data_IF_236365598540
#
_entry.id   IF_236365598540
#
_cell.length_a   1.000
_cell.length_b   1.000
_cell.length_c   1.000
_cell.angle_alpha   90.00
_cell.angle_beta   90.00
_cell.angle_gamma   90.00
#
_symmetry.space_group_name_H-M   'P 1'
#
loop_
_entity.id
_entity.type
_entity.pdbx_description
1 polymer ?
#
# COMPACT_ATOMS: atom_id res chain seq x y z
N UNK A 1 -42.61 18.98 3.99
CA UNK A 1 -41.15 19.50 4.83
C UNK A 1 -40.30 18.26 5.09
N UNK A 2 -38.65 19.01 4.29
CA UNK A 2 -38.42 18.29 3.91
C UNK A 2 -37.56 16.76 5.21
N UNK A 3 -37.59 15.31 5.45
CA UNK A 3 -36.87 14.68 5.92
C UNK A 3 -35.07 15.00 5.46
N UNK A 4 -34.44 15.55 6.40
CA UNK A 4 -33.10 15.42 6.34
C UNK A 4 -32.16 14.24 6.84
N UNK A 5 -31.44 13.63 5.59
CA UNK A 5 -30.76 12.85 5.27
C UNK A 5 -29.43 12.93 6.88
N UNK A 6 -29.68 11.94 7.54
CA UNK A 6 -28.36 11.87 8.65
C UNK A 6 -27.04 10.94 8.29
N UNK A 7 -26.44 11.43 7.79
CA UNK A 7 -24.92 11.16 7.19
C UNK A 7 -24.29 10.55 8.29
N UNK A 8 -23.67 9.42 8.70
CA UNK A 8 -22.92 8.84 9.71
C UNK A 8 -21.92 9.84 9.86
N UNK A 9 -21.24 10.13 10.97
CA UNK A 9 -20.34 10.53 11.54
C UNK A 9 -19.07 9.49 11.31
N UNK A 10 -18.25 9.44 10.25
CA UNK A 10 -17.27 9.19 10.68
C UNK A 10 -16.36 9.74 11.12
N UNK A 11 -15.03 9.54 11.54
CA UNK A 11 -13.47 10.14 11.92
C UNK A 11 -13.42 11.53 11.16
N UNK A 12 -14.59 12.39 10.70
CA UNK A 12 -14.22 14.22 10.21
C UNK A 12 -12.46 14.08 10.26
N UNK A 13 -11.88 13.88 9.23
CA UNK A 13 -10.36 14.26 9.58
C UNK A 13 -10.39 15.65 8.90
N UNK A 14 -10.55 16.75 9.67
CA UNK A 14 -10.62 18.02 9.03
C UNK A 14 -9.49 18.21 8.41
N UNK A 15 -9.71 19.08 6.95
CA UNK A 15 -9.04 19.45 5.82
C UNK A 15 -8.97 18.28 5.00
N UNK A 16 -9.57 17.40 4.21
CA UNK A 16 -9.31 16.75 3.18
C UNK A 16 -8.53 15.95 2.76
N UNK A 17 -7.88 15.54 3.45
CA UNK A 17 -6.55 15.06 3.51
C UNK A 17 -6.66 13.40 3.49
N UNK A 18 -7.83 12.67 3.36
CA UNK A 18 -8.34 11.25 3.95
C UNK A 18 -9.49 11.16 2.82
N UNK A 19 -9.22 9.56 2.18
CA UNK A 19 -10.51 9.58 1.14
C UNK A 19 -10.83 7.82 2.32
N UNK A 20 -12.70 8.36 2.39
CA UNK A 20 -13.06 7.12 3.36
C UNK A 20 -14.22 6.52 2.21
N UNK A 21 -14.05 5.41 2.28
CA UNK A 21 -15.53 4.27 2.01
C UNK A 21 -15.97 3.63 3.13
N UNK A 22 -17.57 3.48 3.61
CA UNK A 22 -17.97 2.99 4.06
C UNK A 22 -18.12 1.37 3.64
N UNK A 23 -17.96 0.81 4.66
CA UNK A 23 -17.59 -0.88 4.69
C UNK A 23 -19.37 -1.33 5.12
N UNK A 24 -19.68 -2.45 5.07
CA UNK A 24 -21.01 -3.66 5.18
C UNK A 24 -20.71 -4.55 6.36
N UNK A 25 -19.52 -5.16 5.91
CA UNK A 25 -18.57 -6.05 7.00
C UNK A 25 -17.33 -5.93 6.53
N UNK A 26 -16.25 -6.54 7.75
CA UNK A 26 -14.82 -7.12 8.18
C UNK A 26 -14.50 -7.86 8.67
N UNK A 27 -13.67 -9.05 8.09
CA UNK A 27 -13.84 -10.22 8.69
C UNK A 27 -12.01 -10.26 9.01
N UNK A 28 -12.13 -11.31 9.89
CA UNK A 28 -10.08 -11.34 10.31
C UNK A 28 -10.33 -12.68 10.21
N UNK A 29 -9.33 -13.28 9.30
CA UNK A 29 -8.53 -15.00 9.50
C UNK A 29 -8.25 -15.06 10.90
N UNK A 30 -8.46 -16.40 11.54
CA UNK A 30 -8.04 -17.25 12.59
C UNK A 30 -7.55 -18.17 11.71
N UNK A 31 -6.31 -18.68 12.14
CA UNK A 31 -5.88 -19.82 12.14
C UNK A 31 -5.83 -20.28 13.71
N UNK A 32 -6.90 -21.54 13.25
CA UNK A 32 -6.80 -22.24 14.64
C UNK A 32 -5.38 -23.30 15.11
N UNK A 33 -4.96 -22.60 15.93
CA UNK A 33 -3.61 -23.32 16.56
C UNK A 33 -3.54 -24.45 16.13
N UNK A 34 -2.23 -24.83 15.51
CA UNK A 34 -1.80 -25.83 15.35
C UNK A 34 -0.59 -25.60 16.78
N UNK A 35 -0.85 -26.32 17.77
CA UNK A 35 -0.24 -26.30 19.18
C UNK A 35 -0.64 -27.21 20.19
N UNK A 36 -0.96 -28.10 20.08
CA UNK A 36 -1.22 -29.05 20.94
C UNK A 36 -0.99 -30.84 20.24
N UNK A 37 -0.25 -31.46 21.16
CA UNK A 37 0.27 -32.84 20.37
C UNK A 37 -1.37 -33.42 20.82
N UNK A 38 -2.11 -34.18 20.24
CA UNK A 38 -3.24 -34.60 20.43
C UNK A 38 -2.85 -36.02 21.82
N UNK A 39 -3.68 -35.83 22.21
CA UNK A 39 -3.54 -36.91 23.48
C UNK A 39 -3.75 -38.26 22.95
N UNK A 40 -3.05 -38.66 23.19
CA UNK A 40 -3.14 -40.39 22.75
C UNK A 40 -4.44 -41.02 22.86
N UNK A 41 -5.16 -41.24 21.91
CA UNK A 41 -6.65 -41.78 21.48
C UNK A 41 -7.56 -40.47 20.88
N UNK A 42 -7.14 -39.41 19.94
CA UNK A 42 -8.28 -38.74 19.49
C UNK A 42 -7.82 -39.13 17.87
N UNK A 43 -8.87 -40.33 17.42
CA UNK A 43 -8.97 -40.56 16.00
C UNK A 43 -8.58 -39.56 14.74
N UNK A 44 -7.78 -39.91 13.52
CA UNK A 44 -7.82 -39.63 12.94
C UNK A 44 -8.96 -38.58 12.29
N UNK A 45 -8.73 -37.11 12.06
CA UNK A 45 -9.67 -36.17 11.15
C UNK A 45 -10.40 -35.01 11.35
N UNK A 46 -10.01 -34.17 12.81
CA UNK A 46 -10.79 -33.56 13.01
C UNK A 46 -9.47 -31.87 12.41
N UNK A 47 -9.89 -31.52 10.71
CA UNK A 47 -9.58 -31.01 10.16
C UNK A 47 -9.21 -29.41 11.15
N UNK A 48 -8.18 -28.62 11.32
CA UNK A 48 -8.38 -27.52 11.54
C UNK A 48 -9.40 -26.41 10.98
N UNK A 49 -10.39 -26.05 12.27
CA UNK A 49 -11.73 -25.72 11.31
C UNK A 49 -11.29 -23.77 10.98
N UNK A 50 -10.84 -23.78 10.19
CA UNK A 50 -10.28 -22.21 9.32
C UNK A 50 -11.69 -21.16 9.64
N UNK A 51 -11.23 -20.14 10.67
CA UNK A 51 -12.57 -19.63 11.24
C UNK A 51 -12.60 -18.20 11.26
N UNK A 52 -13.53 -17.20 10.68
CA UNK A 52 -13.24 -16.12 10.40
C UNK A 52 -13.83 -15.75 11.46
N UNK A 53 -13.33 -14.34 11.70
CA UNK A 53 -13.86 -13.49 12.89
C UNK A 53 -14.37 -12.27 12.56
N UNK A 54 -16.08 -11.87 12.41
CA UNK A 54 -16.51 -11.01 11.40
C UNK A 54 -17.54 -10.23 12.47
N UNK A 55 -17.29 -8.44 11.52
CA UNK A 55 -17.81 -7.60 11.90
C UNK A 55 -18.33 -6.74 11.12
N UNK A 56 -19.97 -6.68 11.21
CA UNK A 56 -20.83 -6.04 10.89
C UNK A 56 -21.21 -4.60 11.16
N UNK A 57 -21.48 -4.14 10.12
CA UNK A 57 -21.65 -2.53 10.71
C UNK A 57 -23.30 -2.48 10.79
N UNK A 58 -23.07 -1.62 12.01
CA UNK A 58 -24.61 -1.59 12.82
C UNK A 58 -24.70 -0.17 13.83
N UNK A 59 -25.70 0.12 14.07
CA UNK A 59 -25.98 1.29 14.77
C UNK A 59 -25.56 0.84 16.10
N UNK A 60 -25.65 -0.07 16.69
CA UNK A 60 -25.09 -0.65 17.59
C UNK A 60 -23.86 -0.96 17.96
N UNK A 61 -22.90 -1.58 16.92
CA UNK A 61 -21.70 -2.22 17.05
C UNK A 61 -20.67 -0.91 16.40
N UNK A 62 -21.40 -0.06 15.25
CA UNK A 62 -20.66 1.10 15.15
C UNK A 62 -20.16 1.04 13.64
N UNK A 63 -21.00 1.50 12.90
CA UNK A 63 -20.63 1.95 10.97
C UNK A 63 -18.46 1.56 10.88
N UNK A 64 -18.27 0.79 10.35
CA UNK A 64 -17.51 0.37 9.59
C UNK A 64 -16.53 1.24 8.27
N UNK A 65 -15.46 1.71 8.82
CA UNK A 65 -14.96 2.75 8.01
C UNK A 65 -13.44 2.31 7.48
N UNK A 66 -13.13 2.49 6.38
CA UNK A 66 -11.86 2.02 5.42
C UNK A 66 -11.55 3.60 5.22
N UNK A 67 -10.09 3.79 5.75
CA UNK A 67 -9.67 5.49 5.24
C UNK A 67 -8.29 5.10 5.07
N UNK A 68 -8.27 5.80 3.62
CA UNK A 68 -6.76 6.08 3.39
C UNK A 68 -6.09 7.65 2.98
N UNK A 69 -5.21 7.70 3.93
CA UNK A 69 -4.76 9.32 4.21
C UNK A 69 -4.25 9.71 3.33
N UNK A 70 -3.64 11.21 3.32
CA UNK A 70 -2.56 11.27 1.71
C UNK A 70 -1.16 11.43 1.89
N UNK A 71 -0.88 10.59 3.38
CA UNK A 71 0.31 9.92 3.26
C UNK A 71 0.59 8.36 3.25
N UNK A 72 -0.73 7.97 2.78
CA UNK A 72 -0.50 6.84 1.93
C UNK A 72 -1.02 5.68 3.52
N UNK A 73 -0.82 6.33 4.74
CA UNK A 73 -1.64 5.24 6.17
C UNK A 73 -2.93 4.72 5.42
N UNK A 74 -3.86 3.51 5.55
CA UNK A 74 -4.45 2.75 5.03
C UNK A 74 -5.27 2.42 7.12
N UNK A 75 -6.47 2.93 6.88
CA UNK A 75 -7.67 1.90 8.46
C UNK A 75 -8.34 1.28 7.75
N UNK A 76 -8.97 0.63 9.14
CA UNK A 76 -10.34 0.48 8.90
C UNK A 76 -10.37 0.27 10.44
N UNK A 77 -11.89 0.96 11.01
CA UNK A 77 -11.75 1.39 12.34
C UNK A 77 -13.62 0.91 12.15
N UNK A 78 -13.74 0.42 13.19
CA UNK A 78 -15.52 0.78 14.07
C UNK A 78 -15.44 1.59 15.04
N UNK A 79 -16.24 2.52 14.65
CA UNK A 79 -16.30 3.92 15.21
C UNK A 79 -15.33 4.35 16.12
N UNK A 80 -14.92 4.59 17.10
CA UNK A 80 -13.73 4.62 17.72
C UNK A 80 -12.78 3.54 18.27
N UNK A 81 -12.70 2.31 17.43
CA UNK A 81 -11.83 1.30 17.26
C UNK A 81 -11.27 1.25 16.23
N UNK A 82 -9.80 0.80 16.68
CA UNK A 82 -9.13 0.84 14.89
C UNK A 82 -8.56 -0.55 14.75
N UNK A 83 -9.11 -1.05 14.24
CA UNK A 83 -9.08 -2.65 13.16
C UNK A 83 -7.94 -3.36 12.76
N UNK A 84 -7.42 -1.80 11.64
CA UNK A 84 -6.24 -2.59 11.03
C UNK A 84 -5.53 -0.92 10.81
N UNK A 85 -4.52 -1.02 10.75
CA UNK A 85 -3.78 -0.02 10.54
C UNK A 85 -2.31 -0.36 10.13
N UNK A 86 -1.81 0.31 9.01
CA UNK A 86 -0.59 0.70 8.34
C UNK A 86 -0.49 1.05 7.58
N UNK A 87 1.13 1.51 6.77
CA UNK A 87 1.37 2.26 5.65
C UNK A 87 1.53 1.40 4.72
N UNK A 88 0.97 1.63 3.47
CA UNK A 88 0.98 1.26 2.41
C UNK A 88 2.43 1.47 1.78
N UNK A 89 2.86 2.80 2.06
CA UNK A 89 4.36 3.04 1.56
C UNK A 89 5.49 2.06 1.05
N UNK A 90 5.92 1.29 0.45
CA UNK A 90 6.56 -0.27 0.34
C UNK A 90 6.12 -1.13 0.34
N UNK A 91 4.74 -1.34 0.47
CA UNK A 91 4.01 -2.25 1.09
C UNK A 91 4.32 -4.05 -0.10
N UNK A 92 4.72 -3.51 -1.56
CA UNK A 92 4.26 -4.59 -2.80
C UNK A 92 5.00 -6.01 -2.30
N UNK A 93 5.77 -5.92 -1.39
CA UNK A 93 6.32 -7.13 -1.05
C UNK A 93 6.29 -8.15 -0.02
N UNK A 94 5.44 -7.40 0.55
CA UNK A 94 4.30 -8.15 2.07
C UNK A 94 3.02 -7.98 1.93
N UNK A 95 2.22 -7.25 0.99
CA UNK A 95 1.15 -6.96 0.97
C UNK A 95 0.28 -6.95 -0.55
N UNK A 96 -0.52 -8.39 -0.61
CA UNK A 96 -1.37 -8.28 -1.49
C UNK A 96 -2.69 -8.11 -1.09
N UNK A 97 -3.30 -7.45 -2.25
CA UNK A 97 -4.57 -7.26 -2.44
C UNK A 97 -5.55 -8.29 -3.35
N UNK A 98 -6.29 -8.60 -3.52
CA UNK A 98 -7.35 -9.36 -5.10
C UNK A 98 -8.63 -8.42 -4.41
N UNK A 99 -9.46 -8.69 -5.43
CA UNK A 99 -10.71 -7.80 -5.69
C UNK A 99 -11.78 -9.38 -6.24
N UNK A 100 -12.81 -9.20 -5.65
CA UNK A 100 -13.35 -10.03 -6.27
C UNK A 100 -15.50 -9.06 -6.10
N UNK A 101 -16.03 -8.43 -6.93
CA UNK A 101 -16.95 -7.50 -7.19
C UNK A 101 -16.88 -6.85 -5.99
N UNK A 102 -17.92 -6.26 -5.07
CA UNK A 102 -17.67 -5.21 -3.82
C UNK A 102 -16.82 -6.13 -2.93
N UNK A 103 -15.58 -6.75 -2.92
CA UNK A 103 -14.94 -7.12 -1.74
C UNK A 103 -13.35 -6.93 -1.86
N UNK A 104 -12.83 -6.83 -1.25
CA UNK A 104 -11.29 -6.88 -1.10
C UNK A 104 -10.90 -7.82 0.13
N UNK A 105 -9.93 -8.56 -0.59
CA UNK A 105 -9.46 -9.85 0.07
C UNK A 105 -7.81 -9.16 0.42
N UNK A 106 -7.47 -8.79 2.03
CA UNK A 106 -6.19 -8.36 1.93
C UNK A 106 -5.24 -9.66 2.47
N UNK A 107 -4.20 -10.26 2.06
CA UNK A 107 -2.60 -10.80 2.64
C UNK A 107 -1.61 -10.27 2.69
N UNK A 108 -1.02 -10.03 4.04
CA UNK A 108 0.03 -9.84 4.35
C UNK A 108 0.98 -10.65 5.21
N UNK A 109 2.11 -10.32 4.26
CA UNK A 109 3.17 -11.52 4.93
C UNK A 109 3.99 -10.71 5.86
N UNK A 110 4.46 -10.74 6.82
CA UNK A 110 5.52 -10.16 7.72
C UNK A 110 6.24 -10.94 8.48
N UNK A 111 7.56 -11.18 8.72
CA UNK A 111 8.71 -11.60 9.41
C UNK A 111 8.10 -13.71 9.26
N UNK A 112 7.53 -13.83 8.29
CA UNK A 112 7.06 -15.70 8.03
C UNK A 112 5.61 -15.41 8.87
N UNK A 113 5.15 -14.75 9.34
CA UNK A 113 3.67 -14.53 9.90
C UNK A 113 2.74 -14.36 8.78
N UNK A 114 1.51 -14.95 8.05
CA UNK A 114 0.85 -14.44 7.45
C UNK A 114 -0.53 -14.21 7.99
N UNK A 115 -1.50 -12.91 7.88
CA UNK A 115 -2.55 -12.59 8.43
C UNK A 115 -3.49 -12.38 6.65
N UNK A 116 -4.28 -12.70 7.32
CA UNK A 116 -5.44 -12.21 6.40
C UNK A 116 -6.79 -11.48 6.83
N UNK A 117 -7.23 -10.73 5.95
CA UNK A 117 -8.39 -9.95 6.27
C UNK A 117 -9.47 -9.19 4.61
N UNK A 118 -10.66 -9.47 5.23
CA UNK A 118 -11.67 -9.34 3.84
C UNK A 118 -12.39 -8.55 4.30
N UNK A 119 -12.68 -7.45 3.51
CA UNK A 119 -13.92 -6.09 3.64
C UNK A 119 -15.17 -6.18 2.62
N UNK A 120 -15.86 -5.74 3.07
CA UNK A 120 -17.14 -5.83 1.83
C UNK A 120 -17.56 -4.29 1.68
N UNK A 121 -17.99 -3.53 0.61
CA UNK A 121 -18.12 -2.05 0.51
C UNK A 121 -19.55 -2.09 0.67
N UNK A 122 -20.58 -1.06 1.61
CA UNK A 122 -21.57 -0.99 1.74
C UNK A 122 -22.27 0.48 0.33
N UNK A 123 -23.44 0.49 0.10
CA UNK A 123 -23.96 1.32 -0.51
C UNK A 123 -25.55 1.11 -0.74
N UNK A 124 -26.21 1.53 -1.29
CA UNK A 124 -27.80 1.74 -1.24
C UNK A 124 -28.58 0.72 -2.28
N UNK A 125 -27.29 0.25 -3.28
CA UNK A 125 -27.64 -1.34 -4.06
C UNK A 125 -26.25 -1.46 -4.55
N UNK A 126 -26.03 -2.92 -5.03
CA UNK A 126 -24.95 -3.49 -5.57
C UNK A 126 -24.06 -2.90 -6.11
N UNK A 127 -24.94 -2.07 -7.06
CA UNK A 127 -24.00 -0.74 -8.36
C UNK A 127 -23.08 0.09 -7.42
N UNK A 128 -23.78 0.57 -6.51
CA UNK A 128 -23.16 1.82 -5.25
C UNK A 128 -21.96 1.27 -4.68
N UNK A 129 -22.22 0.04 -4.22
CA UNK A 129 -21.07 -0.53 -3.28
C UNK A 129 -19.65 -1.34 -4.34
N UNK A 130 -20.20 -1.54 -5.43
CA UNK A 130 -19.19 -1.93 -6.17
C UNK A 130 -18.30 -0.41 -6.98
N UNK A 131 -19.29 0.56 -6.91
CA UNK A 131 -18.46 1.53 -7.61
C UNK A 131 -17.73 1.89 -6.53
N UNK A 132 -18.01 2.02 -5.11
CA UNK A 132 -17.15 2.40 -3.91
C UNK A 132 -15.90 1.18 -3.94
N UNK A 133 -16.19 0.22 -4.16
CA UNK A 133 -15.21 -1.00 -4.60
C UNK A 133 -13.82 -0.50 -5.38
N UNK A 134 -14.48 0.20 -6.42
CA UNK A 134 -13.87 0.45 -7.26
C UNK A 134 -12.77 1.65 -7.18
N UNK A 135 -13.53 2.25 -7.19
CA UNK A 135 -13.03 3.61 -6.25
C UNK A 135 -11.74 3.88 -5.21
N UNK A 136 -12.21 3.17 -4.46
CA UNK A 136 -11.10 2.31 -3.17
C UNK A 136 -10.00 1.77 -3.65
N UNK A 137 -10.41 0.66 -4.78
CA UNK A 137 -9.05 0.02 -5.83
C UNK A 137 -7.99 1.23 -6.41
N UNK A 138 -8.41 2.31 -7.18
CA UNK A 138 -7.97 3.16 -7.94
C UNK A 138 -7.37 4.12 -7.07
N UNK A 139 -7.21 4.20 -5.80
CA UNK A 139 -6.06 4.57 -4.80
C UNK A 139 -5.62 4.50 -4.05
N UNK A 140 -5.74 2.85 -3.92
CA UNK A 140 -5.05 1.35 -3.67
C UNK A 140 -4.09 1.42 -4.31
N UNK A 141 -4.27 1.51 -6.05
CA UNK A 141 -3.20 1.32 -7.34
C UNK A 141 -2.34 2.43 -7.19
N UNK A 142 -2.48 3.13 -6.33
CA UNK A 142 -1.34 4.39 -6.41
C UNK A 142 0.11 3.85 -5.35
N UNK A 143 0.15 2.59 -4.33
CA UNK A 143 0.69 2.38 -3.76
C UNK A 143 1.12 0.93 -3.68
N UNK A 144 0.52 0.20 -4.61
CA UNK A 144 -0.17 -1.27 -4.29
C UNK A 144 -0.72 -1.91 -5.83
N UNK A 145 -0.58 -3.34 -5.64
CA UNK A 145 -0.77 -3.81 -7.40
C UNK A 145 -2.42 -4.71 -6.37
N UNK A 146 -3.45 -4.34 -7.44
CA UNK A 146 -4.78 -4.96 -6.81
C UNK A 146 -5.00 -5.72 -8.04
N UNK A 147 -5.50 -7.46 -7.51
CA UNK A 147 -5.11 -8.48 -8.31
C UNK A 147 -6.89 -8.23 -8.64
N UNK A 148 -7.54 -8.66 -9.68
CA UNK A 148 -8.45 -9.06 -10.50
C UNK A 148 -8.67 -10.60 -10.60
N UNK A 149 -9.28 -11.76 -9.94
CA UNK A 149 -9.45 -12.53 -10.52
C UNK A 149 -10.04 -12.68 -11.69
N UNK A 150 -9.37 -12.97 -12.92
CA UNK A 150 -9.77 -13.18 -14.28
C UNK A 150 -10.94 -14.19 -14.38
N UNK A 151 -12.33 -13.36 -14.72
CA UNK A 151 -13.83 -13.99 -15.04
C UNK A 151 -13.07 -15.59 -15.69
N UNK A 152 -11.89 -15.63 -16.95
CA UNK A 152 -11.82 -16.47 -17.60
C UNK A 152 -10.48 -17.63 -17.14
N UNK A 153 -10.64 -17.75 -15.59
CA UNK A 153 -9.84 -19.12 -15.59
C UNK A 153 -10.64 -19.97 -14.87
N UNK A 154 -12.23 -19.79 -14.62
CA UNK A 154 -12.96 -21.01 -14.53
C UNK A 154 -13.44 -21.33 -15.80
N UNK A 155 -13.91 -21.16 -17.15
CA UNK A 155 -14.72 -21.53 -17.97
C UNK A 155 -13.60 -21.83 -19.08
N UNK A 156 -12.20 -22.45 -19.14
CA UNK A 156 -11.79 -23.09 -19.91
C UNK A 156 -11.39 -24.52 -19.37
N UNK A 157 -12.21 -25.29 -19.47
CA UNK A 157 -11.86 -26.38 -19.80
C UNK A 157 -12.87 -27.15 -20.15
N UNK A 158 -13.44 -27.49 -21.30
CA UNK A 158 -14.19 -28.11 -21.87
C UNK A 158 -12.92 -29.64 -22.42
N UNK A 159 -13.06 -30.18 -22.10
CA UNK A 159 -12.41 -31.78 -22.83
C UNK A 159 -12.17 -31.14 -24.54
N UNK A 160 -11.27 -31.64 -25.00
CA UNK A 160 -10.94 -31.69 -26.58
C UNK A 160 -10.20 -32.76 -26.62
N UNK A 161 -10.50 -33.68 -26.13
CA UNK A 161 -9.88 -35.17 -26.78
C UNK A 161 -10.93 -35.47 -28.00
N UNK A 162 -10.45 -35.72 -29.31
CA UNK A 162 -10.23 -37.17 -30.62
C UNK A 162 -10.08 -35.93 -31.55
N UNK A 163 -8.88 -36.49 -32.14
CA UNK A 163 -8.38 -36.74 -33.41
C UNK A 163 -9.06 -36.14 -34.75
N UNK A 164 -8.44 -35.82 -35.22
CA UNK A 164 -8.53 -35.80 -37.04
C UNK A 164 -7.58 -35.30 -38.00
N UNK A 165 -6.72 -36.29 -38.36
CA UNK A 165 -5.43 -36.30 -38.89
C UNK A 165 -5.61 -36.07 -40.47
N UNK A 166 -4.98 -34.96 -41.27
CA UNK A 166 -4.98 -34.90 -42.21
C UNK A 166 -3.84 -33.74 -42.91
N UNK A 167 -3.13 -34.34 -43.96
CA UNK A 167 -1.90 -34.13 -44.18
C UNK A 167 -1.92 -33.25 -45.61
N UNK A 168 -0.93 -32.52 -45.44
CA UNK A 168 -0.24 -31.99 -46.62
C UNK A 168 -0.64 -30.97 -48.07
N UNK A 169 0.50 -30.36 -48.64
CA UNK A 169 0.02 -29.39 -49.81
C UNK A 169 0.22 -27.95 -49.52
N UNK A 170 1.25 -27.42 -49.77
CA UNK A 170 2.23 -27.31 -50.42
C UNK A 170 2.51 -25.76 -51.43
N UNK A 171 2.99 -25.23 -51.13
CA UNK A 171 3.67 -23.31 -52.50
C UNK A 171 4.27 -22.57 -51.75
N UNK A 172 5.65 -22.49 -52.32
CA UNK A 172 6.40 -21.60 -52.41
C UNK A 172 5.93 -20.21 -53.32
N UNK A 173 6.14 -19.06 -52.88
CA UNK A 173 7.04 -17.93 -53.24
C UNK A 173 7.35 -16.84 -52.98
N UNK A 174 8.27 -15.98 -52.18
CA UNK A 174 9.01 -14.79 -53.11
C UNK A 174 8.30 -13.67 -52.73
N UNK A 175 9.07 -13.00 -51.74
CA UNK A 175 10.01 -11.65 -52.13
C UNK A 175 9.01 -10.32 -51.48
N UNK A 176 8.69 -9.62 -50.90
CA UNK A 176 9.78 -8.28 -50.94
C UNK A 176 10.62 -7.99 -49.22
N UNK A 177 11.43 -7.33 -49.45
CA UNK A 177 12.72 -7.07 -48.83
C UNK A 177 12.30 -5.12 -48.88
N UNK A 178 12.17 -4.70 -47.75
CA UNK A 178 13.00 -2.88 -47.65
C UNK A 178 13.84 -2.90 -47.30
N UNK A 179 14.56 -1.94 -48.00
CA UNK A 179 16.31 -1.33 -48.13
C UNK A 179 16.53 -0.92 -46.57
N UNK A 180 17.78 -1.01 -45.84
CA UNK A 180 18.67 -0.58 -45.22
C UNK A 180 19.17 0.62 -45.86
N UNK A 181 19.02 1.53 -44.91
CA UNK A 181 19.88 3.05 -45.18
C UNK A 181 20.56 3.45 -43.89
N UNK A 182 21.70 3.31 -43.62
CA UNK A 182 22.78 3.81 -42.72
C UNK A 182 22.93 5.40 -42.86
N UNK A 183 23.13 5.99 -41.92
CA UNK A 183 24.12 6.92 -41.70
C UNK A 183 24.21 7.74 -40.67
N UNK A 184 25.02 7.96 -39.49
CA UNK A 184 26.00 8.75 -38.19
C UNK A 184 25.90 10.11 -39.11
N UNK A 185 25.83 10.83 -37.70
CA UNK A 185 26.92 11.55 -37.61
C UNK A 185 26.29 12.20 -36.36
N UNK A 186 26.86 12.50 -35.37
CA UNK A 186 27.48 13.79 -34.27
C UNK A 186 28.69 14.47 -34.86
N UNK A 187 28.38 15.96 -34.06
CA UNK A 187 29.33 16.12 -33.50
C UNK A 187 29.63 16.89 -32.03
N UNK A 188 31.10 16.91 -31.80
CA UNK A 188 31.75 17.16 -30.65
C UNK A 188 32.47 18.34 -30.91
N UNK A 189 32.24 19.29 -29.97
CA UNK A 189 33.63 20.62 -29.90
C UNK A 189 33.03 20.79 -28.44
N UNK A 190 34.54 20.80 -27.87
CA UNK A 190 35.34 20.98 -26.48
C UNK A 190 35.92 22.14 -26.54
N UNK A 191 36.44 22.98 -25.77
CA UNK A 191 37.28 23.72 -24.91
C UNK A 191 37.19 25.19 -25.22
N UNK A 192 37.00 26.50 -24.62
CA UNK A 192 38.40 26.92 -23.55
C UNK A 192 37.84 27.79 -23.19
N UNK A 193 38.14 28.16 -21.63
CA UNK A 193 38.60 29.38 -20.51
C UNK A 193 37.81 30.79 -20.84
N UNK A 194 37.90 30.91 -19.80
CA UNK A 194 37.28 32.26 -18.94
C UNK A 194 37.85 33.67 -19.43
N UNK A 195 37.00 34.82 -18.77
CA UNK A 195 36.93 35.20 -16.91
C UNK A 195 35.43 36.53 -17.00
N UNK A 196 34.94 36.09 -16.10
CA UNK A 196 34.38 37.59 -15.20
C UNK A 196 32.73 37.42 -15.24
N UNK A 197 32.16 37.10 -14.65
CA UNK A 197 30.48 38.21 -15.02
C UNK A 197 29.86 37.30 -13.75
N UNK A 198 28.94 37.69 -12.74
CA UNK A 198 28.09 37.82 -11.81
C UNK A 198 26.82 36.36 -12.24
N UNK A 199 27.36 35.38 -11.17
CA UNK A 199 25.69 34.31 -11.11
C UNK A 199 25.64 33.97 -10.29
N UNK A 200 24.75 34.20 -9.52
CA UNK A 200 24.38 33.19 -8.02
C UNK A 200 24.63 31.63 -8.44
N UNK A 201 25.55 31.36 -7.94
CA UNK A 201 25.89 29.93 -8.38
C UNK A 201 25.41 28.99 -6.39
N UNK A 202 24.18 28.72 -7.05
CA UNK A 202 23.46 27.70 -6.21
C UNK A 202 24.40 26.55 -5.87
N UNK A 203 25.45 26.94 -5.08
CA UNK A 203 26.46 25.83 -4.39
C UNK A 203 25.43 24.70 -3.45
N UNK A 204 25.55 23.33 -4.50
CA UNK A 204 25.59 22.28 -3.70
C UNK A 204 26.32 21.96 -2.45
N UNK A 205 25.78 22.01 -1.49
CA UNK A 205 26.32 21.83 -0.57
C UNK A 205 26.42 20.38 -0.08
N UNK A 206 27.84 19.24 0.24
CA UNK A 206 27.87 18.41 0.32
C UNK A 206 26.72 17.88 2.14
N UNK A 207 26.19 16.91 1.75
CA UNK A 207 25.27 16.53 2.93
C UNK A 207 26.28 16.34 4.17
N UNK A 208 27.22 15.54 4.27
CA UNK A 208 28.73 15.20 4.52
C UNK A 208 28.79 16.60 6.00
N UNK A 209 29.27 17.93 4.57
CA UNK A 209 29.73 18.90 5.12
C UNK A 209 28.82 19.65 5.89
N UNK A 210 27.49 19.82 5.58
CA UNK A 210 26.32 19.93 6.80
C UNK A 210 26.55 19.39 8.17
N UNK A 211 26.45 17.82 8.22
CA UNK A 211 26.72 17.11 8.97
C UNK A 211 27.86 17.65 9.73
N UNK A 212 28.73 17.74 9.35
CA UNK A 212 29.96 17.99 9.95
C UNK A 212 29.74 19.46 10.65
N UNK A 213 29.49 20.59 9.80
CA UNK A 213 28.95 22.12 10.20
C UNK A 213 28.01 21.58 11.58
N UNK A 214 26.96 20.78 11.42
CA UNK A 214 25.78 20.99 12.76
C UNK A 214 26.64 20.14 13.86
N UNK A 215 27.72 19.31 13.77
CA UNK A 215 28.28 18.34 15.00
C UNK A 215 29.31 18.98 16.08
N UNK A 216 29.53 20.34 15.06
CA UNK A 216 30.99 21.02 15.73
C UNK A 216 30.58 22.30 16.12
N UNK A 217 29.14 22.53 15.84
CA UNK A 217 28.99 24.07 16.00
C UNK A 217 27.99 23.58 17.62
N UNK A 218 28.65 24.47 18.48
CA UNK A 218 27.40 24.27 20.28
C UNK A 218 26.58 25.08 20.20
N UNK A 219 26.63 26.13 19.31
CA UNK A 219 25.17 27.17 19.66
C UNK A 219 24.52 27.12 18.00
N UNK A 220 23.50 26.45 18.38
CA UNK A 220 22.44 26.43 17.27
C UNK A 220 22.09 28.01 16.64
N UNK A 221 22.12 28.20 15.54
CA UNK A 221 21.50 29.63 14.85
C UNK A 221 19.97 29.42 15.29
N UNK A 222 19.22 30.27 16.13
CA UNK A 222 18.24 30.62 15.86
C UNK A 222 17.07 30.16 15.64
N UNK A 223 17.87 29.79 14.02
CA UNK A 223 17.03 29.48 12.84
C UNK A 223 15.99 27.91 13.48
N UNK A 224 17.16 27.18 13.68
CA UNK A 224 16.78 25.74 14.30
C UNK A 224 15.60 26.05 15.38
N UNK A 225 15.99 26.93 16.38
CA UNK A 225 14.73 26.40 17.75
C UNK A 225 13.25 27.12 17.05
N UNK A 226 12.94 26.80 15.91
CA UNK A 226 11.89 27.17 15.09
C UNK A 226 11.69 25.83 14.90
N UNK A 227 10.58 24.81 15.45
CA UNK A 227 10.16 23.58 15.24
C UNK A 227 9.53 24.55 13.92
N UNK A 228 9.43 23.72 12.77
CA UNK A 228 8.49 23.96 11.27
C UNK A 228 6.94 22.96 11.40
N UNK A 229 7.02 22.42 12.69
CA UNK A 229 5.94 22.30 12.89
C UNK A 229 5.16 22.88 14.13
N UNK A 230 3.80 23.64 14.25
CA UNK A 230 3.43 23.83 15.56
C UNK A 230 2.79 23.05 16.46
N UNK A 231 2.99 23.28 17.38
CA UNK A 231 2.47 21.97 18.64
C UNK A 231 1.08 21.26 18.86
N UNK A 232 0.18 22.15 17.53
CA UNK A 232 -1.21 21.59 17.07
C UNK A 232 -0.95 20.69 15.97
N UNK A 233 0.34 20.91 14.86
CA UNK A 233 0.20 19.60 13.99
C UNK A 233 0.48 18.82 14.70
N UNK A 234 1.23 18.55 15.59
CA UNK A 234 2.68 17.30 16.24
C UNK A 234 1.46 16.71 16.76
N UNK A 235 0.60 16.53 17.51
CA UNK A 235 -0.34 15.60 17.82
C UNK A 235 -0.90 15.25 17.32
N UNK A 236 -1.73 15.17 16.13
CA UNK A 236 -2.15 14.24 15.53
C UNK A 236 -1.11 13.59 14.00
N UNK A 237 -0.28 14.15 13.92
CA UNK A 237 1.04 13.26 13.30
C UNK A 237 1.16 12.39 14.09
N UNK A 238 1.95 12.09 15.50
CA UNK A 238 2.56 11.45 16.50
C UNK A 238 0.81 10.01 16.69
N UNK A 239 -0.46 10.34 16.40
CA UNK A 239 -1.40 9.86 16.46
C UNK A 239 -1.68 8.77 15.11
N UNK A 240 -0.95 9.26 14.18
CA UNK A 240 -0.99 9.02 12.89
C UNK A 240 0.20 7.72 13.01
N UNK A 241 1.10 8.45 13.36
CA UNK A 241 2.69 7.33 13.76
C UNK A 241 2.20 6.16 14.20
N UNK A 242 1.47 6.61 15.37
CA UNK A 242 1.34 4.92 17.11
C UNK A 242 -0.05 4.27 15.72
N UNK A 243 -0.69 4.89 14.79
CA UNK A 243 -1.75 3.91 14.46
C UNK A 243 -1.23 3.28 13.64
N UNK A 244 0.41 3.41 12.55
CA UNK A 244 0.83 2.43 12.19
C UNK A 244 1.87 1.71 13.19
N UNK A 245 1.17 0.31 13.21
CA UNK A 245 1.83 -1.41 13.41
C UNK A 245 3.45 -1.31 13.05
N UNK A 246 3.83 -0.45 12.52
CA UNK A 246 4.98 -0.51 11.92
C UNK A 246 6.08 0.39 12.53
N UNK A 247 5.61 1.34 12.97
CA UNK A 247 6.11 2.68 13.09
C UNK A 247 7.12 2.53 14.51
N UNK A 248 7.13 1.43 15.34
CA UNK A 248 8.12 1.36 16.47
C UNK A 248 9.47 0.96 15.32
N UNK A 249 9.12 -0.55 14.62
CA UNK A 249 10.23 -0.63 13.30
C UNK A 249 10.60 0.17 12.83
N UNK A 250 10.58 0.98 12.05
CA UNK A 250 10.28 2.01 11.39
C UNK A 250 11.59 3.11 12.27
N UNK A 251 10.76 3.53 13.47
CA UNK A 251 11.83 3.97 14.55
C UNK A 251 13.37 3.22 15.22
N UNK A 252 13.44 2.15 15.61
CA UNK A 252 14.32 1.45 15.94
C UNK A 252 15.27 1.54 14.17
N UNK A 253 14.85 1.93 13.18
CA UNK A 253 15.72 1.52 12.31
C UNK A 253 16.66 3.07 11.91
N UNK A 254 15.87 3.86 11.78
CA UNK A 254 15.71 5.14 12.46
C UNK A 254 16.86 5.61 12.87
N UNK A 255 16.96 4.93 14.41
CA UNK A 255 17.76 5.31 15.69
C UNK A 255 18.96 4.42 15.20
N UNK A 256 19.11 3.41 14.56
CA UNK A 256 19.93 2.69 14.17
C UNK A 256 20.99 3.19 12.97
N UNK A 257 20.34 4.01 12.04
CA UNK A 257 20.69 4.70 10.67
C UNK A 257 21.39 6.08 11.81
N UNK A 258 21.18 6.82 12.88
CA UNK A 258 21.42 7.96 13.55
C UNK A 258 22.55 7.23 13.76
N UNK A 259 22.93 5.89 14.50
CA UNK A 259 23.75 5.83 15.28
C UNK A 259 25.19 5.33 14.61
N UNK A 260 24.40 4.97 13.10
CA UNK A 260 25.98 4.69 12.38
C UNK A 260 26.51 5.94 11.56
N UNK A 261 26.04 7.12 11.88
CA UNK A 261 26.18 8.64 11.53
C UNK A 261 27.51 9.69 12.82
N UNK A 262 26.38 8.77 13.90
CA UNK A 262 27.04 9.70 15.22
C UNK A 262 28.48 8.80 15.51
N UNK A 263 28.46 8.00 15.12
CA UNK A 263 29.79 7.20 15.33
C UNK A 263 29.19 6.43 17.34
N UNK A 264 28.38 6.83 17.64
CA UNK A 264 28.39 5.79 19.06
C UNK A 264 28.54 4.45 18.75
N UNK A 265 29.64 4.01 19.22
CA UNK A 265 29.19 2.45 19.52
C UNK A 265 29.27 2.47 21.27
N UNK A 266 28.25 1.39 21.41
CA UNK A 266 28.03 0.67 22.63
C UNK A 266 29.11 0.85 23.47
#
# INVERSE_FOLDING_TARGET
>A
MAEAGKEPAGLAFPGGGATQWPLQRYGRFMPSGTGEPPSPGQGPGTASSLTWKVFDSSEESGYLVLTIVISGHFFISQGPTLLEGFSLIGSKNWLKIVRRMDCLLFGTTIKNKSRMFRVQFSGGSKEQALESCCSCVQKLAQYVTVQEPDRVSQELRPSAGLLGAGESQGKDCAQHIPPQHRSHQKPEKQQQHGPAGTGTSGGRTSVSWLAQSLLVSEELSPVYEQSAWDTEDLRPFLRLCLMDQNFPAFVEEVEKELKKLTGLRN
#
